data_IF_055481232671
#
_entry.id   IF_055481232671
#
_cell.length_a   1.000
_cell.length_b   1.000
_cell.length_c   1.000
_cell.angle_alpha   90.00
_cell.angle_beta   90.00
_cell.angle_gamma   90.00
#
_symmetry.space_group_name_H-M   'P 1'
#
loop_
_entity.id
_entity.type
_entity.pdbx_description
1 polymer ?
#
# COMPACT_ATOMS: atom_id res chain seq x y z
N UNK A 1 -24.86 -25.13 8.39
CA UNK A 1 -23.67 -24.22 8.55
C UNK A 1 -23.98 -22.63 8.07
N UNK A 2 -23.71 -21.56 8.04
CA UNK A 2 -23.38 -20.42 7.21
C UNK A 2 -22.93 -20.37 6.11
N UNK A 3 -23.60 -20.15 4.87
CA UNK A 3 -22.94 -20.03 3.40
C UNK A 3 -21.48 -20.06 3.29
N UNK A 4 -21.16 -18.75 4.06
CA UNK A 4 -19.14 -18.23 4.01
C UNK A 4 -18.54 -19.30 4.56
N UNK A 5 -18.63 -19.94 5.28
CA UNK A 5 -18.57 -20.97 6.13
C UNK A 5 -18.29 -22.11 4.92
N UNK A 6 -19.34 -22.47 4.08
CA UNK A 6 -19.21 -23.57 3.51
C UNK A 6 -18.31 -23.23 2.09
N UNK A 7 -18.21 -22.39 1.81
CA UNK A 7 -17.42 -21.68 0.71
C UNK A 7 -16.42 -22.00 1.21
N UNK A 8 -15.73 -21.62 2.26
CA UNK A 8 -14.43 -21.21 2.85
C UNK A 8 -13.91 -22.82 2.89
N UNK A 9 -14.64 -23.75 3.83
CA UNK A 9 -14.37 -25.61 3.92
C UNK A 9 -14.23 -25.69 2.33
N UNK A 10 -15.10 -25.53 1.22
CA UNK A 10 -15.11 -25.91 -0.02
C UNK A 10 -13.38 -25.43 -0.60
N UNK A 11 -13.09 -24.22 -0.41
CA UNK A 11 -11.84 -23.99 -1.03
C UNK A 11 -10.55 -24.33 -0.29
N UNK A 12 -10.60 -24.48 0.98
CA UNK A 12 -9.47 -25.36 1.22
C UNK A 12 -9.49 -26.86 1.02
N UNK A 13 -10.37 -27.44 0.86
CA UNK A 13 -10.35 -28.73 0.18
C UNK A 13 -9.77 -29.12 -1.05
N UNK A 14 -10.48 -27.57 -1.96
CA UNK A 14 -9.72 -27.92 -3.22
C UNK A 14 -8.84 -27.28 -3.33
N UNK A 15 -7.55 -26.94 -2.05
CA UNK A 15 -6.11 -26.57 -2.54
C UNK A 15 -5.72 -27.81 -1.87
N UNK A 16 -5.97 -28.13 -0.58
CA UNK A 16 -5.86 -29.73 -0.50
C UNK A 16 -5.44 -30.58 -1.29
N UNK A 17 -6.25 -30.86 -2.35
CA UNK A 17 -6.78 -31.80 -3.49
C UNK A 17 -5.79 -31.40 -4.49
N UNK A 18 -5.92 -29.89 -4.70
CA UNK A 18 -4.50 -29.50 -5.94
C UNK A 18 -2.86 -29.68 -5.17
N UNK A 19 -3.03 -29.66 -3.88
CA UNK A 19 -0.99 -30.25 -3.53
C UNK A 19 -1.16 -31.28 -3.51
N UNK A 20 -1.73 -32.12 -3.54
CA UNK A 20 -2.20 -33.56 -4.23
C UNK A 20 -1.53 -34.37 -4.61
N UNK A 21 -2.19 -33.99 -5.87
CA UNK A 21 -2.37 -34.36 -7.69
C UNK A 21 -2.47 -33.36 -8.42
N UNK A 22 -1.85 -31.62 -8.40
CA UNK A 22 -1.58 -31.52 -9.61
C UNK A 22 -0.16 -30.57 -9.66
N UNK A 23 0.33 -31.25 -10.84
CA UNK A 23 2.04 -31.39 -10.45
C UNK A 23 2.21 -29.59 -10.41
N UNK A 24 1.62 -28.47 -11.00
CA UNK A 24 2.37 -27.19 -10.61
C UNK A 24 1.87 -27.10 -9.33
N UNK A 25 1.18 -26.82 -8.63
CA UNK A 25 0.56 -26.75 -6.93
C UNK A 25 1.44 -27.11 -6.15
N UNK A 26 1.65 -28.66 -6.31
CA UNK A 26 2.50 -29.91 -5.27
C UNK A 26 3.76 -28.85 -5.09
N UNK A 27 4.76 -28.63 -6.26
CA UNK A 27 6.15 -28.21 -6.01
C UNK A 27 5.83 -26.68 -5.80
N UNK A 28 4.85 -25.34 -5.27
CA UNK A 28 4.94 -24.12 -4.65
C UNK A 28 5.29 -24.23 -3.56
N UNK A 29 6.40 -23.24 -3.26
CA UNK A 29 6.78 -22.94 -1.72
C UNK A 29 6.28 -21.70 -1.04
N UNK A 30 6.58 -21.33 -0.24
CA UNK A 30 6.39 -19.84 0.39
C UNK A 30 6.98 -19.05 -0.86
N UNK A 31 8.35 -18.94 -1.19
CA UNK A 31 8.96 -18.20 -1.63
C UNK A 31 8.43 -18.02 -3.38
N UNK A 32 8.18 -19.07 -4.23
CA UNK A 32 7.67 -19.35 -5.41
C UNK A 32 5.83 -18.55 -5.58
N UNK A 33 5.77 -18.74 -4.41
CA UNK A 33 4.05 -17.89 -4.49
C UNK A 33 4.00 -16.37 -4.03
N UNK A 34 5.44 -16.06 -3.33
CA UNK A 34 5.23 -14.52 -2.88
C UNK A 34 5.00 -13.73 -3.70
N UNK A 35 5.45 -13.95 -5.18
CA UNK A 35 5.59 -12.58 -6.11
C UNK A 35 4.43 -12.52 -6.96
N UNK A 36 3.39 -13.86 -6.85
CA UNK A 36 2.24 -13.56 -7.08
C UNK A 36 1.16 -13.57 -6.34
N UNK A 37 1.41 -13.40 -4.60
CA UNK A 37 0.57 -12.80 -3.86
C UNK A 37 0.36 -11.52 -4.05
N UNK A 38 1.89 -10.73 -4.41
CA UNK A 38 2.33 -9.05 -4.28
C UNK A 38 1.29 -8.83 -5.61
N UNK A 39 1.84 -9.54 -6.63
CA UNK A 39 0.42 -8.97 -7.90
C UNK A 39 -0.68 -9.55 -7.74
N UNK A 40 -1.49 -9.80 -7.22
CA UNK A 40 -2.78 -9.97 -6.77
C UNK A 40 -3.19 -8.82 -5.64
N UNK A 41 -2.44 -8.46 -5.10
CA UNK A 41 -2.31 -7.49 -3.84
C UNK A 41 -2.64 -5.70 -5.14
N UNK A 42 -1.71 -5.74 -5.60
CA UNK A 42 -2.06 -4.68 -6.92
C UNK A 42 -3.12 -4.81 -7.81
N UNK A 43 -3.36 -5.70 -8.28
CA UNK A 43 -4.50 -5.89 -9.05
C UNK A 43 -5.96 -5.59 -8.29
N UNK A 44 -5.67 -6.06 -6.67
CA UNK A 44 -7.04 -5.38 -5.80
C UNK A 44 -6.87 -4.24 -5.87
N UNK A 45 -6.00 -3.45 -5.66
CA UNK A 45 -5.31 -2.18 -5.51
C UNK A 45 -6.05 -1.15 -6.74
N UNK A 46 -5.95 -1.32 -7.60
CA UNK A 46 -6.48 -1.25 -8.97
C UNK A 46 -8.05 -1.12 -9.16
N UNK A 47 -8.42 -2.04 -8.80
CA UNK A 47 -9.80 -2.57 -8.73
C UNK A 47 -10.67 -1.46 -7.60
N UNK A 48 -9.95 -1.35 -6.80
CA UNK A 48 -10.03 -0.55 -5.21
C UNK A 48 -10.48 0.94 -6.04
N UNK A 49 -8.92 1.57 -6.67
CA UNK A 49 -9.13 2.72 -7.72
C UNK A 49 -9.57 3.16 -8.83
N UNK A 50 -10.26 1.50 -9.56
CA UNK A 50 -10.94 1.99 -10.73
C UNK A 50 -12.38 1.88 -10.17
N UNK A 51 -13.24 1.85 -8.67
CA UNK A 51 -14.82 1.29 -8.67
C UNK A 51 -15.32 0.25 -9.56
N UNK A 52 -14.43 -0.77 -9.72
CA UNK A 52 -15.07 -2.16 -9.87
C UNK A 52 -15.27 -3.43 -8.89
N UNK A 53 -16.22 -2.75 -8.64
CA UNK A 53 -16.88 -4.27 -7.55
C UNK A 53 -16.79 -5.74 -8.53
N UNK A 54 -16.95 -5.54 -9.38
CA UNK A 54 -17.00 -7.45 -9.77
C UNK A 54 -15.75 -7.80 -9.84
N UNK A 55 -14.59 -7.69 -10.50
CA UNK A 55 -13.27 -7.56 -10.69
C UNK A 55 -13.08 -7.51 -9.09
N UNK A 56 -12.99 -6.52 -8.55
CA UNK A 56 -12.47 -6.65 -6.97
C UNK A 56 -12.92 -7.71 -6.13
N UNK A 57 -13.91 -8.42 -6.83
CA UNK A 57 -14.50 -9.38 -5.58
C UNK A 57 -13.73 -10.98 -6.69
N UNK A 58 -13.11 -10.84 -7.51
CA UNK A 58 -12.24 -11.95 -8.37
C UNK A 58 -10.86 -11.85 -7.63
N UNK A 59 -9.97 -10.74 -7.69
CA UNK A 59 -8.82 -10.46 -7.05
C UNK A 59 -9.07 -10.92 -5.08
N UNK A 60 -10.27 -10.83 -4.75
CA UNK A 60 -10.60 -10.85 -3.26
C UNK A 60 -10.32 -12.22 -2.98
N UNK A 61 -11.07 -13.34 -3.91
CA UNK A 61 -11.27 -14.66 -4.26
C UNK A 61 -9.61 -14.76 -3.95
N UNK A 62 -8.79 -14.72 -5.40
CA UNK A 62 -7.35 -15.20 -5.22
C UNK A 62 -6.46 -14.69 -4.57
N UNK A 63 -6.53 -13.65 -3.82
CA UNK A 63 -6.38 -13.25 -2.72
C UNK A 63 -6.50 -14.38 -1.31
N UNK A 64 -7.68 -14.94 -1.53
CA UNK A 64 -7.68 -16.13 -0.47
C UNK A 64 -7.17 -17.08 -0.70
N UNK A 65 -7.14 -17.36 -2.19
CA UNK A 65 -6.54 -18.33 -2.75
C UNK A 65 -5.10 -18.62 -2.00
N UNK A 66 -4.36 -17.81 -1.84
CA UNK A 66 -3.24 -17.56 -1.48
C UNK A 66 -2.99 -17.60 0.21
N UNK A 67 -3.95 -17.28 0.74
CA UNK A 67 -4.02 -17.35 2.29
C UNK A 67 -3.94 -18.88 2.79
N UNK A 68 -5.25 -19.35 1.72
CA UNK A 68 -4.95 -20.76 2.25
C UNK A 68 -3.93 -21.78 1.75
N UNK A 69 -3.63 -21.22 0.31
CA UNK A 69 -2.42 -22.28 0.07
C UNK A 69 -1.33 -21.74 0.73
N UNK A 70 -1.16 -20.78 1.38
CA UNK A 70 0.17 -20.38 2.14
C UNK A 70 0.05 -21.68 3.69
N UNK A 71 -1.02 -21.53 4.51
CA UNK A 71 -1.37 -21.88 5.59
C UNK A 71 -1.55 -23.91 5.25
N UNK A 72 -1.83 -23.94 3.65
CA UNK A 72 -1.39 -25.33 3.45
C UNK A 72 -0.35 -26.35 3.43
N UNK A 73 0.88 -25.32 2.87
CA UNK A 73 2.24 -25.31 2.43
C UNK A 73 2.82 -25.18 4.51
N UNK A 74 2.23 -24.46 5.39
CA UNK A 74 3.06 -24.18 6.67
C UNK A 74 2.47 -25.69 7.37
N UNK A 75 0.85 -26.09 7.15
CA UNK A 75 0.90 -27.46 7.72
C UNK A 75 1.61 -28.44 7.40
N UNK A 76 1.79 -28.56 6.12
CA UNK A 76 2.41 -30.20 5.48
C UNK A 76 4.38 -29.64 6.26
N UNK A 77 4.65 -28.58 6.10
CA UNK A 77 5.87 -28.38 7.33
C UNK A 77 5.72 -28.28 8.76
N UNK A 78 4.48 -28.95 9.28
CA UNK A 78 4.60 -29.05 10.55
C UNK A 78 4.51 -27.19 11.42
N UNK A 79 4.48 -26.18 10.62
CA UNK A 79 4.44 -24.70 11.60
C UNK A 79 3.06 -24.32 11.92
N UNK A 80 2.25 -24.29 11.35
CA UNK A 80 0.73 -23.74 11.62
C UNK A 80 0.25 -24.35 10.21
N UNK A 81 -1.49 -24.01 11.40
CA UNK A 81 -2.52 -24.19 9.96
C UNK A 81 -3.50 -23.07 9.94
N UNK A 82 -3.94 -22.97 9.19
CA UNK A 82 -5.40 -21.65 8.65
C UNK A 82 -6.26 -21.32 10.39
N UNK A 83 -6.62 -22.65 10.46
CA UNK A 83 -6.88 -21.84 12.12
C UNK A 83 -6.16 -21.32 13.04
N UNK A 84 -4.75 -21.54 13.06
CA UNK A 84 -3.79 -20.94 13.74
C UNK A 84 -3.89 -19.67 13.10
N UNK A 85 -4.20 -19.11 11.91
CA UNK A 85 -3.72 -18.04 11.65
C UNK A 85 -4.58 -17.15 12.16
N UNK A 86 -6.16 -17.53 11.75
CA UNK A 86 -7.37 -16.92 11.61
C UNK A 86 -7.65 -16.76 13.25
N UNK A 87 -7.25 -17.43 14.16
CA UNK A 87 -7.24 -17.63 15.92
C UNK A 87 -6.55 -16.47 15.65
N UNK A 88 -5.51 -16.33 15.65
CA UNK A 88 -4.22 -15.43 15.98
C UNK A 88 -4.65 -13.93 15.65
N UNK A 89 -5.53 -14.02 14.72
CA UNK A 89 -6.16 -12.68 14.25
C UNK A 89 -7.05 -12.27 15.36
N UNK A 90 -8.01 -13.00 14.98
CA UNK A 90 -9.01 -12.82 15.80
C UNK A 90 -8.77 -12.19 17.56
N UNK A 91 -7.66 -13.11 18.25
CA UNK A 91 -7.09 -12.61 19.90
C UNK A 91 -6.57 -11.13 19.45
N UNK A 92 -6.18 -11.04 18.67
CA UNK A 92 -5.06 -9.83 18.14
C UNK A 92 -6.50 -8.50 18.13
N UNK A 93 -7.82 -8.52 17.07
CA UNK A 93 -8.95 -7.67 17.17
C UNK A 93 -9.34 -7.57 18.52
N UNK A 94 -9.73 -8.87 19.28
CA UNK A 94 -10.17 -8.55 20.64
C UNK A 94 -9.07 -8.04 21.18
N UNK A 95 -8.31 -7.68 21.34
CA UNK A 95 -6.77 -7.37 22.68
C UNK A 95 -6.70 -5.76 21.75
N UNK A 96 -7.08 -5.77 20.85
CA UNK A 96 -6.67 -4.29 20.27
C UNK A 96 -8.06 -3.65 20.51
N UNK A 97 -9.52 -4.24 20.71
CA UNK A 97 -10.33 -3.49 20.33
C UNK A 97 -11.45 -3.16 22.22
N UNK A 98 -10.31 -2.62 23.28
CA UNK A 98 -11.08 -2.83 24.86
C UNK A 98 -12.31 -2.33 24.84
N UNK A 99 -12.38 -1.20 23.76
CA UNK A 99 -13.95 -0.14 23.74
C UNK A 99 -15.14 -1.26 23.82
N UNK A 100 -14.52 -2.16 22.80
CA UNK A 100 -15.91 -2.88 22.63
C UNK A 100 -15.46 -4.21 23.51
N UNK A 101 -14.30 -4.96 22.96
CA UNK A 101 -14.54 -6.26 24.02
C UNK A 101 -13.54 -6.40 25.47
N UNK A 102 -13.39 -4.96 26.25
CA UNK A 102 -12.60 -5.08 27.34
C UNK A 102 -13.72 -4.91 28.76
N UNK A 103 -13.61 -5.08 29.61
CA UNK A 103 -14.86 -5.27 30.65
C UNK A 103 -14.61 -3.28 31.57
N UNK A 104 -15.71 -2.64 32.08
CA UNK A 104 -15.20 -1.89 33.08
C UNK A 104 -14.99 -0.73 32.37
N UNK A 105 -13.72 -0.47 33.15
CA UNK A 105 -13.20 0.54 32.83
C UNK A 105 -12.33 0.76 31.66
N UNK A 106 -11.63 -0.46 31.09
CA UNK A 106 -11.25 -0.48 29.75
C UNK A 106 -12.04 0.00 28.97
N UNK A 107 -13.37 -0.28 28.66
CA UNK A 107 -14.75 0.54 27.85
C UNK A 107 -14.43 1.74 27.81
N UNK A 108 -14.75 2.17 29.00
CA UNK A 108 -14.87 3.45 29.33
C UNK A 108 -13.56 4.73 29.01
N UNK A 109 -12.40 3.81 29.40
CA UNK A 109 -10.93 4.91 29.11
C UNK A 109 -10.11 4.17 28.59
N UNK A 110 -10.10 3.26 26.98
CA UNK A 110 -9.20 2.72 26.25
C UNK A 110 -8.46 3.83 26.34
N UNK A 111 -6.95 2.49 26.18
CA UNK A 111 -5.83 3.04 26.16
C UNK A 111 -5.41 3.36 24.84
N UNK A 112 -4.72 4.27 24.22
CA UNK A 112 -4.22 5.12 22.48
C UNK A 112 -4.00 3.40 22.61
N UNK A 113 -3.78 3.42 20.57
CA UNK A 113 -3.74 2.99 19.53
C UNK A 113 -2.20 1.68 19.62
N UNK A 114 -1.63 3.25 19.91
CA UNK A 114 -0.20 3.26 20.18
C UNK A 114 0.67 2.12 21.42
N UNK A 115 -0.08 2.80 22.61
CA UNK A 115 0.30 2.09 23.65
C UNK A 115 -0.58 0.74 23.62
N UNK A 116 -1.57 0.32 23.37
CA UNK A 116 -1.86 -0.92 22.66
C UNK A 116 -0.89 -1.88 22.37
N UNK A 117 0.00 -1.08 20.77
CA UNK A 117 0.71 -1.94 20.48
C UNK A 117 2.18 -2.09 20.94
N UNK A 118 2.55 -1.15 21.83
CA UNK A 118 3.37 -0.91 22.83
C UNK A 118 3.68 -2.61 23.98
N UNK A 119 2.12 -2.55 24.18
CA UNK A 119 1.83 -3.57 25.41
C UNK A 119 1.82 -5.04 24.93
N UNK A 120 2.49 -4.93 23.15
CA UNK A 120 2.39 -6.48 22.77
C UNK A 120 4.20 -6.47 22.78
N UNK A 121 5.07 -5.76 23.45
CA UNK A 121 6.39 -5.69 23.28
C UNK A 121 7.40 -5.36 22.15
N UNK A 122 6.55 -4.23 21.52
CA UNK A 122 7.52 -3.33 20.79
C UNK A 122 8.41 -2.55 21.73
N UNK A 123 9.54 -2.67 20.84
CA UNK A 123 10.52 -1.66 21.29
C UNK A 123 10.54 -0.02 20.81
N UNK A 124 10.34 0.09 19.52
CA UNK A 124 10.07 1.35 18.67
C UNK A 124 8.73 1.26 18.49
N UNK A 125 7.88 2.99 18.38
CA UNK A 125 6.79 2.99 17.72
C UNK A 125 7.05 2.46 16.21
N UNK A 126 7.90 2.86 15.68
CA UNK A 126 8.31 2.55 13.98
C UNK A 126 8.25 0.92 13.64
N UNK A 127 8.89 0.05 15.13
CA UNK A 127 8.61 -1.21 14.52
C UNK A 127 6.87 -2.22 14.21
N UNK A 128 7.12 -2.81 12.87
CA UNK A 128 5.74 -3.05 12.12
C UNK A 128 5.62 -2.22 11.12
N UNK A 129 6.52 -1.18 10.71
CA UNK A 129 6.65 -0.83 9.20
C UNK A 129 7.50 -1.64 8.52
N UNK A 130 6.68 -2.44 7.59
CA UNK A 130 7.91 -3.44 6.87
C UNK A 130 8.57 -3.27 5.88
N UNK A 131 9.75 -3.35 5.75
CA UNK A 131 11.02 -2.65 5.37
C UNK A 131 11.08 -2.36 3.64
N UNK A 132 9.90 -3.63 3.11
CA UNK A 132 9.89 -3.67 1.92
C UNK A 132 8.54 -3.18 0.89
N UNK A 133 8.41 -2.05 2.01
CA UNK A 133 7.34 -1.39 1.60
C UNK A 133 8.00 -0.56 0.43
N UNK A 134 7.03 0.06 -0.51
CA UNK A 134 7.07 1.13 -1.20
C UNK A 134 7.59 2.33 -0.60
N UNK A 135 8.56 3.38 -0.94
CA UNK A 135 9.15 4.58 -0.36
C UNK A 135 8.22 5.50 0.35
N UNK A 136 7.19 5.29 -0.70
CA UNK A 136 5.94 6.47 -0.17
C UNK A 136 4.93 6.11 0.98
N UNK A 137 4.47 4.90 0.57
CA UNK A 137 3.88 4.25 1.74
C UNK A 137 4.67 4.09 2.77
N UNK A 138 5.80 3.79 2.81
CA UNK A 138 6.86 3.49 4.19
C UNK A 138 6.74 4.73 4.98
N UNK A 139 7.07 6.17 3.94
CA UNK A 139 6.65 6.94 4.36
C UNK A 139 5.49 8.03 5.33
N UNK A 140 4.50 7.48 4.67
CA UNK A 140 2.97 7.98 5.08
C UNK A 140 2.98 7.15 6.91
N UNK A 141 3.39 5.74 6.60
CA UNK A 141 3.25 4.58 7.56
C UNK A 141 4.24 4.99 8.89
N UNK A 142 5.24 5.39 8.76
CA UNK A 142 6.11 5.94 9.29
C UNK A 142 5.77 7.46 10.53
N UNK A 143 5.24 8.10 9.24
CA UNK A 143 4.82 9.58 9.73
C UNK A 143 3.42 9.34 10.79
N UNK A 144 2.66 8.26 10.30
CA UNK A 144 1.45 8.14 10.78
C UNK A 144 1.55 7.79 12.64
N UNK A 145 2.55 6.79 12.53
CA UNK A 145 2.96 6.29 14.15
C UNK A 145 3.48 7.22 14.44
N UNK A 146 4.65 8.42 14.22
CA UNK A 146 5.14 9.14 15.14
C UNK A 146 3.73 10.63 15.37
N UNK A 147 3.08 10.16 14.65
CA UNK A 147 1.76 11.08 14.82
C UNK A 147 0.98 10.82 15.92
N UNK A 148 0.88 9.59 15.89
CA UNK A 148 -0.11 8.63 16.91
C UNK A 148 0.40 8.95 18.39
N UNK A 149 1.82 9.16 19.12
CA UNK A 149 2.75 9.50 20.00
C UNK A 149 2.82 11.24 20.06
N UNK A 150 2.08 11.88 19.64
CA UNK A 150 2.43 13.16 19.24
C UNK A 150 2.99 13.93 18.64
N UNK A 151 4.12 12.83 17.96
CA UNK A 151 4.96 13.59 17.05
C UNK A 151 4.70 14.35 15.62
N UNK A 152 3.85 15.43 15.85
CA UNK A 152 2.61 15.70 14.75
C UNK A 152 3.60 17.41 14.37
N UNK A 153 3.05 17.68 13.35
CA UNK A 153 3.06 19.56 12.83
C UNK A 153 1.75 19.63 13.30
N UNK A 154 1.77 21.08 14.01
CA UNK A 154 0.39 21.62 14.86
C UNK A 154 -0.38 21.90 14.12
N UNK A 155 -0.29 22.48 13.09
CA UNK A 155 -1.06 22.82 11.76
C UNK A 155 -0.25 22.15 10.17
N UNK A 156 -1.50 22.85 9.51
CA UNK A 156 -1.12 22.73 8.16
C UNK A 156 0.32 23.84 6.95
N UNK A 157 0.10 24.69 7.98
CA UNK A 157 0.71 25.99 7.36
C UNK A 157 2.02 25.67 7.99
N UNK A 158 2.61 25.24 9.40
CA UNK A 158 3.83 24.84 9.49
C UNK A 158 4.27 23.23 8.68
N UNK A 159 3.84 22.65 8.07
CA UNK A 159 3.74 21.94 7.31
C UNK A 159 4.26 22.07 6.08
N UNK A 160 3.32 23.02 5.68
CA UNK A 160 3.72 23.35 3.98
C UNK A 160 4.95 24.55 4.47
N UNK A 161 5.32 24.74 5.43
CA UNK A 161 6.52 26.13 5.83
C UNK A 161 7.68 24.69 5.53
N UNK A 162 7.15 23.56 6.40
CA UNK A 162 8.88 22.31 5.79
C UNK A 162 8.78 22.36 4.78
N UNK A 163 7.79 22.26 3.54
CA UNK A 163 7.82 21.95 2.76
C UNK A 163 8.77 23.40 1.44
N UNK A 164 8.77 24.25 2.17
CA UNK A 164 9.17 25.29 1.31
C UNK A 164 10.65 25.39 1.61
N UNK A 165 11.17 25.01 2.90
CA UNK A 165 12.66 24.77 3.75
C UNK A 165 13.60 23.87 3.11
N UNK A 166 12.53 22.58 2.80
CA UNK A 166 13.46 21.50 1.71
C UNK A 166 13.38 21.98 0.45
N UNK A 167 12.16 22.21 0.00
CA UNK A 167 12.46 22.70 -1.73
C UNK A 167 13.83 23.84 -1.66
N UNK A 168 13.68 25.17 -0.64
CA UNK A 168 15.09 25.48 -0.91
C UNK A 168 16.44 24.86 -0.46
N UNK A 169 16.92 24.29 0.34
CA UNK A 169 17.73 23.09 0.29
C UNK A 169 18.11 22.42 -1.04
N UNK A 170 17.09 21.86 -1.44
CA UNK A 170 17.40 21.99 -3.18
C UNK A 170 17.82 22.30 -3.99
N UNK A 171 17.43 23.89 -3.98
CA UNK A 171 17.78 24.75 -4.62
C UNK A 171 19.04 25.37 -4.14
N UNK A 172 19.66 25.28 -2.84
CA UNK A 172 20.97 25.31 -2.73
C UNK A 172 21.95 24.20 -3.17
N UNK A 173 21.47 23.59 -3.19
CA UNK A 173 22.48 21.88 -3.44
C UNK A 173 22.24 22.22 -4.86
N UNK A 174 21.50 22.56 -5.71
CA UNK A 174 21.89 22.85 -7.31
C UNK A 174 22.95 23.55 -7.62
N UNK A 175 23.00 24.75 -6.80
CA UNK A 175 24.20 25.90 -7.53
C UNK A 175 25.50 25.25 -6.73
N UNK A 176 25.53 23.95 -6.56
CA UNK A 176 27.06 23.28 -5.78
C UNK A 176 27.47 22.04 -7.10
N UNK A 177 28.95 22.11 -7.18
CA UNK A 177 29.56 20.96 -7.95
C UNK A 177 29.70 19.87 -7.32
N UNK A 178 29.89 18.81 -8.11
CA UNK A 178 30.35 17.36 -7.21
C UNK A 178 29.34 16.78 -6.09
N UNK A 179 28.22 16.58 -5.96
CA UNK A 179 27.56 16.65 -4.94
C UNK A 179 25.34 15.95 -5.14
N UNK A 180 26.14 15.56 -6.45
CA UNK A 180 24.83 14.71 -7.02
C UNK A 180 23.75 13.73 -5.22
N UNK A 181 24.72 13.34 -4.72
CA UNK A 181 24.54 12.64 -3.80
C UNK A 181 23.62 13.17 -2.28
N UNK A 182 23.92 14.94 -2.08
CA UNK A 182 23.09 15.72 -1.76
C UNK A 182 22.02 16.29 -2.17
N UNK A 183 22.12 16.02 -3.53
CA UNK A 183 20.96 16.28 -4.04
C UNK A 183 20.01 15.43 -4.10
N UNK A 184 20.54 14.69 -4.18
CA UNK A 184 19.25 13.03 -3.96
C UNK A 184 18.33 13.22 -2.59
N UNK A 185 19.39 13.00 -1.20
CA UNK A 185 18.91 13.74 -0.20
C UNK A 185 18.01 14.46 0.08
N UNK A 186 18.20 15.87 -0.36
CA UNK A 186 17.58 16.99 -0.47
C UNK A 186 15.95 16.58 -0.92
N UNK A 187 16.09 15.82 -2.71
CA UNK A 187 14.63 15.57 -2.72
C UNK A 187 14.58 14.37 -2.17
N UNK A 188 15.26 13.44 -1.28
CA UNK A 188 14.00 12.37 -0.23
C UNK A 188 13.54 13.56 0.69
N UNK A 189 14.18 14.30 1.52
CA UNK A 189 13.86 15.09 2.38
C UNK A 189 12.57 15.78 1.96
N UNK A 190 12.27 16.43 0.68
CA UNK A 190 11.56 17.35 0.24
C UNK A 190 10.25 15.80 -0.05
N UNK A 191 10.45 14.97 -0.50
CA UNK A 191 9.32 13.96 -0.91
C UNK A 191 8.63 13.69 1.08
N UNK A 192 9.45 13.78 1.64
CA UNK A 192 9.02 13.13 2.89
C UNK A 192 8.24 14.31 3.34
N UNK A 193 8.58 15.65 3.46
CA UNK A 193 7.81 16.67 3.76
C UNK A 193 6.29 17.18 3.29
N UNK A 194 6.81 17.04 1.68
CA UNK A 194 5.37 16.50 0.76
C UNK A 194 4.31 15.33 1.26
N UNK A 195 4.11 14.22 1.80
CA UNK A 195 3.71 13.43 2.19
C UNK A 195 3.23 14.02 3.42
N UNK A 196 4.31 14.15 4.51
CA UNK A 196 3.61 14.71 5.59
C UNK A 196 2.11 15.90 5.55
N UNK A 197 2.81 16.75 5.01
CA UNK A 197 1.63 17.89 4.50
C UNK A 197 0.49 17.00 4.06
N UNK A 198 0.40 16.36 2.73
CA UNK A 198 -0.64 15.97 2.30
C UNK A 198 -1.32 14.92 3.17
N UNK A 199 -0.66 14.46 4.27
CA UNK A 199 -1.54 13.48 5.66
C UNK A 199 -2.51 14.25 6.56
N UNK A 200 -2.10 15.67 6.61
CA UNK A 200 -2.23 16.72 7.61
C UNK A 200 -3.81 17.22 7.00
N UNK A 201 -3.40 17.17 5.41
CA UNK A 201 -4.81 17.83 4.94
C UNK A 201 -5.87 16.75 4.40
N UNK A 202 -5.54 15.17 5.07
CA UNK A 202 -6.31 14.05 4.81
C UNK A 202 -6.27 13.40 3.25
N UNK A 203 -5.20 14.04 2.61
CA UNK A 203 -4.71 13.45 1.15
C UNK A 203 -3.66 12.31 1.59
N UNK A 204 -4.36 11.44 0.90
CA UNK A 204 -3.72 10.10 1.08
C UNK A 204 -2.53 10.18 -0.50
N UNK A 205 -1.05 10.10 0.30
CA UNK A 205 -0.50 10.42 -1.17
C UNK A 205 0.20 9.52 -2.47
N UNK A 206 0.24 8.39 -1.88
CA UNK A 206 0.11 7.33 -2.85
C UNK A 206 -1.45 7.09 -3.83
N UNK A 207 -2.64 7.22 -3.10
CA UNK A 207 -3.51 7.56 -4.13
C UNK A 207 -4.04 8.64 -4.89
N UNK A 208 -3.30 9.98 -4.64
CA UNK A 208 -3.15 11.48 -5.41
C UNK A 208 -1.94 11.15 -6.48
N UNK A 209 -0.56 10.41 -5.93
CA UNK A 209 0.02 9.93 -7.29
C UNK A 209 -0.40 9.29 -7.84
N UNK A 210 -0.88 7.98 -7.66
CA UNK A 210 -1.44 6.87 -8.76
C UNK A 210 -2.26 7.33 -9.41
N UNK A 211 -3.87 8.67 -9.13
CA UNK A 211 -4.47 9.43 -9.56
C UNK A 211 -4.03 9.93 -10.68
N UNK A 212 -2.80 10.81 -10.40
CA UNK A 212 -1.86 11.30 -11.30
C UNK A 212 -1.62 10.43 -12.35
N UNK A 213 -1.11 9.11 -12.21
CA UNK A 213 -0.06 8.30 -13.14
C UNK A 213 -1.18 7.88 -13.96
N UNK A 214 -2.57 7.32 -14.06
CA UNK A 214 -3.46 6.66 -14.48
C UNK A 214 -3.94 8.11 -15.73
N UNK A 215 -4.11 9.33 -15.43
CA UNK A 215 -4.23 10.95 -16.13
C UNK A 215 -3.17 10.85 -17.17
N UNK A 216 -1.77 10.73 -16.67
CA UNK A 216 -0.87 10.50 -17.50
C UNK A 216 -0.71 9.58 -18.60
N UNK A 217 -1.17 8.28 -18.27
CA UNK A 217 -0.90 7.18 -19.26
C UNK A 217 -2.53 7.61 -20.50
N UNK A 218 -3.51 7.67 -19.69
CA UNK A 218 -4.64 7.63 -20.67
C UNK A 218 -4.22 8.93 -21.36
N UNK A 219 -3.74 10.47 -21.28
CA UNK A 219 -3.55 11.31 -22.18
C UNK A 219 -2.61 10.70 -22.71
N UNK A 220 -1.50 10.09 -22.34
CA UNK A 220 -0.40 9.97 -23.58
C UNK A 220 -1.34 8.69 -24.61
N UNK A 221 -2.06 7.99 -24.11
CA UNK A 221 -2.22 6.85 -25.01
C UNK A 221 -3.02 7.73 -25.86
N UNK A 222 -3.57 8.75 -25.83
CA UNK A 222 -4.61 9.33 -26.48
C UNK A 222 -3.89 10.13 -27.13
N UNK A 223 -2.44 10.61 -27.36
CA UNK A 223 -1.88 11.12 -28.14
C UNK A 223 -1.41 10.22 -28.68
N UNK A 224 -1.12 8.68 -28.47
CA UNK A 224 -0.52 7.89 -29.29
C UNK A 224 -1.65 7.18 -30.63
N UNK A 225 -2.62 7.28 -30.18
CA UNK A 225 -4.04 7.13 -31.06
C UNK A 225 -4.21 8.38 -31.88
N UNK A 226 -3.57 9.68 -31.66
CA UNK A 226 -4.63 10.59 -31.80
C UNK A 226 -3.28 11.80 -33.40
N UNK A 227 -1.96 10.84 -33.12
CA UNK A 227 -0.88 10.98 -33.61
C UNK A 227 -1.12 10.19 -35.15
N UNK A 228 -0.98 10.97 -36.54
CA UNK A 228 -0.44 10.87 -37.60
C UNK A 228 0.48 9.96 -38.08
N UNK A 229 1.37 9.97 -37.16
CA UNK A 229 2.59 8.64 -37.69
C UNK A 229 2.94 8.70 -35.74
N UNK A 230 4.46 7.93 -36.00
CA UNK A 230 4.80 7.08 -34.91
C UNK A 230 5.45 8.51 -33.77
N UNK A 231 4.58 8.29 -32.35
CA UNK A 231 5.18 9.47 -31.76
C UNK A 231 6.88 9.84 -31.65
N UNK A 232 7.58 9.22 -31.85
CA UNK A 232 9.16 9.08 -31.90
C UNK A 232 9.28 9.80 -33.01
N UNK A 233 8.89 10.07 -34.13
CA UNK A 233 9.22 10.57 -35.33
C UNK A 233 8.72 12.03 -35.08
N UNK A 234 7.73 12.53 -33.91
CA UNK A 234 7.04 13.83 -33.77
C UNK A 234 8.38 15.08 -33.45
N UNK A 235 8.18 15.97 -33.25
CA UNK A 235 8.72 17.37 -32.83
C UNK A 235 8.49 17.25 -31.39
N UNK A 236 9.18 18.25 -31.16
CA UNK A 236 8.83 18.83 -29.36
C UNK A 236 7.21 19.65 -29.36
N UNK A 237 7.55 20.32 -30.31
CA UNK A 237 6.17 20.85 -30.64
C UNK A 237 4.85 20.37 -30.81
N UNK A 238 4.83 19.51 -31.83
CA UNK A 238 3.68 18.40 -32.17
C UNK A 238 3.30 17.76 -30.99
N UNK A 239 4.52 16.85 -29.94
CA UNK A 239 4.02 16.42 -29.19
C UNK A 239 3.47 17.21 -28.09
N UNK A 240 3.81 18.70 -27.76
CA UNK A 240 3.31 19.71 -26.76
C UNK A 240 1.94 19.79 -27.37
N UNK A 241 1.34 19.77 -28.62
CA UNK A 241 0.22 20.07 -29.26
C UNK A 241 -0.57 18.92 -29.04
N UNK A 242 -0.40 18.02 -29.29
CA UNK A 242 -1.10 16.52 -28.67
C UNK A 242 -1.25 16.75 -27.57
N UNK A 243 -0.39 16.85 -26.81
CA UNK A 243 -0.49 16.80 -25.60
C UNK A 243 -1.75 17.55 -24.48
N UNK A 244 -1.34 18.96 -25.62
CA UNK A 244 -2.41 19.80 -25.44
C UNK A 244 -3.82 19.58 -25.31
N UNK A 245 -4.02 19.01 -26.18
CA UNK A 245 -5.62 18.41 -27.16
C UNK A 245 -6.08 17.20 -26.20
N UNK A 246 -4.83 16.25 -25.75
CA UNK A 246 -5.33 15.30 -24.76
C UNK A 246 -5.86 14.99 -23.18
N UNK A 247 -4.94 16.55 -22.74
CA UNK A 247 -5.58 17.55 -21.39
C UNK A 247 -6.76 17.96 -21.54
N UNK A 248 -7.37 18.62 -22.68
CA UNK A 248 -8.18 18.98 -22.75
C UNK A 248 -9.64 18.21 -22.70
N UNK A 249 -9.40 17.14 -23.10
CA UNK A 249 -10.13 15.69 -23.55
C UNK A 249 -10.58 14.93 -22.86
N UNK A 250 -9.72 14.88 -21.76
CA UNK A 250 -9.62 13.75 -20.83
C UNK A 250 -9.24 14.99 -18.94
N UNK A 251 -10.46 14.70 -18.56
CA UNK A 251 -10.88 15.49 -17.78
C UNK A 251 -10.53 14.66 -16.06
#
# INVERSE_FOLDING_TARGET
MKPELQAFERLTDIIEELRQKCPWDKVQTFESLRYLTIEEVYELSDTIVEDQPEEMKKELGDLFMHLVFYSSIAKEKGLFDISDAINGVCEKLIFRHPHIYGSGEERQNPPSWEEIKMAEGRKSVLDGVPNSLPAMIKALRMQEKAAGIGFNWKNSSLAHDKVMEEYREVQEELHKTDNQDRIEEEFGDLFFALIGWARILGVNPENALEKTNRKFRQRFQKMERDADRTISELGTDELLELWNKAKNETK
#
